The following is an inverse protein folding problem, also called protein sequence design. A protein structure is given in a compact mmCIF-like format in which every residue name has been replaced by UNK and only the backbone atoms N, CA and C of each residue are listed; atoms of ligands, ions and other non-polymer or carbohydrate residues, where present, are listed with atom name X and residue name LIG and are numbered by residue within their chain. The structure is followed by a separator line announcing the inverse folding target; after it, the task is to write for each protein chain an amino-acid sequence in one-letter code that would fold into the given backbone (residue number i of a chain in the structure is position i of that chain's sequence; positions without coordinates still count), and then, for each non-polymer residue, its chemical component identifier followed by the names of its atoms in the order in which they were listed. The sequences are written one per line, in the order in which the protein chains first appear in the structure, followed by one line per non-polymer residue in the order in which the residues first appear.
data_IF_328193178637
#
_entry.id   IF_328193178637
#
_cell.length_a   1.000
_cell.length_b   1.000
_cell.length_c   1.000
_cell.angle_alpha   90.00
_cell.angle_beta   90.00
_cell.angle_gamma   90.00
#
_symmetry.space_group_name_H-M   'P 1'
#
loop_
_entity.id
_entity.type
_entity.pdbx_description
1 polymer ?
#
# COMPACT_ATOMS: atom_id res chain seq x y z
N UNK A 1 -42.62 22.26 -36.21
CA UNK A 1 -42.90 20.79 -35.15
C UNK A 1 -42.01 20.02 -35.63
N UNK A 2 -41.41 19.82 -36.64
CA UNK A 2 -40.17 19.26 -37.07
C UNK A 2 -38.81 19.60 -36.48
N UNK A 3 -38.57 20.84 -36.78
CA UNK A 3 -37.60 21.57 -36.54
C UNK A 3 -37.27 21.61 -34.92
N UNK A 4 -38.24 22.14 -34.18
CA UNK A 4 -38.48 21.82 -32.71
C UNK A 4 -38.22 20.53 -31.76
N UNK A 5 -38.66 19.55 -32.64
CA UNK A 5 -38.24 18.45 -32.10
C UNK A 5 -36.70 17.54 -32.12
N UNK A 6 -36.05 18.15 -33.37
CA UNK A 6 -35.02 18.40 -33.64
C UNK A 6 -33.92 18.94 -32.68
N UNK A 7 -34.60 20.34 -32.51
CA UNK A 7 -33.73 21.16 -31.76
C UNK A 7 -33.62 20.60 -30.09
N UNK A 8 -34.17 19.59 -30.10
CA UNK A 8 -34.64 19.00 -28.40
C UNK A 8 -33.71 18.16 -28.57
N UNK A 9 -33.17 16.92 -29.59
CA UNK A 9 -33.04 15.80 -29.38
C UNK A 9 -31.24 16.28 -29.49
N UNK A 10 -31.26 17.26 -30.27
CA UNK A 10 -30.03 18.00 -30.24
C UNK A 10 -29.00 18.36 -29.08
N UNK A 11 -29.99 18.92 -27.88
CA UNK A 11 -29.76 19.41 -26.85
C UNK A 11 -29.97 18.22 -26.04
N UNK A 12 -30.87 16.97 -25.80
CA UNK A 12 -30.19 15.98 -25.15
C UNK A 12 -29.31 14.90 -25.49
N UNK A 13 -28.89 15.05 -26.30
CA UNK A 13 -27.49 14.50 -26.93
C UNK A 13 -26.17 14.91 -26.73
N UNK A 14 -25.98 16.27 -26.49
CA UNK A 14 -25.23 17.15 -25.90
C UNK A 14 -25.08 17.40 -24.66
N UNK A 15 -25.99 16.94 -24.11
CA UNK A 15 -26.05 16.60 -22.82
C UNK A 15 -25.67 15.41 -22.01
N UNK A 16 -25.72 14.50 -22.90
CA UNK A 16 -25.31 12.98 -22.44
C UNK A 16 -23.32 13.30 -22.84
N UNK A 17 -23.26 13.73 -23.32
CA UNK A 17 -21.70 13.63 -23.91
C UNK A 17 -21.04 14.11 -22.19
N UNK A 18 -21.80 15.22 -21.60
CA UNK A 18 -20.88 16.27 -19.97
C UNK A 18 -20.95 14.64 -19.46
N UNK A 19 -21.95 13.67 -19.22
CA UNK A 19 -22.39 12.82 -17.81
C UNK A 19 -20.91 11.76 -18.20
N UNK A 20 -20.24 11.58 -18.72
CA UNK A 20 -19.30 10.45 -19.00
C UNK A 20 -17.65 11.76 -18.52
N UNK A 21 -17.72 12.84 -18.76
CA UNK A 21 -16.64 13.59 -18.63
C UNK A 21 -16.58 14.08 -16.90
N UNK A 22 -17.58 14.43 -16.16
CA UNK A 22 -17.60 14.47 -14.70
C UNK A 22 -17.12 13.12 -14.24
N UNK A 23 -17.30 12.04 -14.77
CA UNK A 23 -17.43 10.38 -13.77
C UNK A 23 -15.41 10.33 -13.84
N UNK A 24 -14.91 10.54 -15.42
CA UNK A 24 -13.75 10.48 -15.29
C UNK A 24 -12.53 11.18 -14.37
N UNK A 25 -13.09 12.56 -14.27
CA UNK A 25 -12.68 13.57 -13.27
C UNK A 25 -12.55 13.15 -11.55
N UNK A 26 -13.18 12.99 -11.61
CA UNK A 26 -13.88 12.02 -9.52
C UNK A 26 -12.34 10.86 -9.58
N UNK A 27 -12.69 10.22 -10.75
CA UNK A 27 -11.66 9.13 -11.27
C UNK A 27 -10.24 8.84 -10.35
N UNK A 28 -9.61 10.18 -11.17
CA UNK A 28 -7.87 11.09 -10.88
C UNK A 28 -8.19 11.79 -9.69
N UNK A 29 -8.98 12.44 -9.26
CA UNK A 29 -8.72 12.92 -7.84
C UNK A 29 -8.99 12.19 -6.64
N UNK A 30 -8.85 10.58 -6.98
CA UNK A 30 -9.38 9.59 -5.60
C UNK A 30 -7.81 9.17 -6.09
N UNK A 31 -6.80 8.86 -7.04
CA UNK A 31 -4.95 8.31 -7.45
C UNK A 31 -4.93 9.33 -6.97
N UNK A 32 -4.48 10.80 -7.20
CA UNK A 32 -3.56 11.90 -6.88
C UNK A 32 -3.31 12.06 -5.29
N UNK A 33 -4.47 11.61 -4.42
CA UNK A 33 -4.06 12.17 -3.41
C UNK A 33 -3.19 11.25 -2.17
N UNK A 34 -3.40 10.05 -2.47
CA UNK A 34 -2.07 9.26 -1.53
C UNK A 34 -0.87 9.56 -2.32
N UNK A 35 -0.42 9.74 -3.68
CA UNK A 35 1.01 10.28 -3.99
C UNK A 35 1.65 11.46 -3.27
N UNK A 36 0.96 12.43 -2.93
CA UNK A 36 1.17 13.51 -2.46
C UNK A 36 1.89 13.62 -0.69
N UNK A 37 1.31 12.54 -0.57
CA UNK A 37 1.24 12.28 1.15
C UNK A 37 2.57 11.38 1.40
N UNK A 38 2.83 10.40 0.18
CA UNK A 38 4.21 9.84 0.64
C UNK A 38 5.46 10.70 0.15
N UNK A 39 5.16 12.00 -0.22
CA UNK A 39 6.77 13.01 -0.58
C UNK A 39 6.61 13.75 0.64
N UNK A 40 5.67 14.08 1.54
CA UNK A 40 5.66 14.88 2.67
C UNK A 40 6.43 14.29 3.67
N UNK A 41 6.18 12.97 3.50
CA UNK A 41 6.75 12.27 5.12
C UNK A 41 8.62 11.55 4.43
N UNK A 42 8.68 12.21 3.18
CA UNK A 42 10.05 11.72 3.22
C UNK A 42 11.32 13.05 3.76
N UNK A 43 10.43 14.15 3.73
CA UNK A 43 10.98 15.64 3.51
C UNK A 43 11.73 15.48 5.30
N UNK A 44 10.59 15.06 6.24
CA UNK A 44 11.43 14.92 7.38
C UNK A 44 12.04 14.05 8.38
N UNK A 45 12.95 13.63 7.31
CA UNK A 45 13.85 12.32 7.58
C UNK A 45 15.26 13.01 7.28
N UNK A 46 15.85 14.15 7.37
CA UNK A 46 16.94 15.04 7.31
C UNK A 46 17.80 14.63 8.77
N UNK A 47 17.10 13.78 9.33
CA UNK A 47 18.16 13.29 10.52
C UNK A 47 19.23 12.65 10.30
N UNK A 48 20.30 12.79 10.45
CA UNK A 48 21.46 11.53 9.95
C UNK A 48 21.13 10.31 10.20
N UNK A 49 20.39 9.50 10.14
CA UNK A 49 20.29 8.12 10.01
C UNK A 49 21.35 7.62 9.09
N UNK A 50 22.79 7.10 9.41
CA UNK A 50 23.44 6.32 8.76
C UNK A 50 22.43 5.11 8.16
N UNK A 51 21.92 5.33 7.14
CA UNK A 51 21.54 4.24 6.40
C UNK A 51 22.29 2.82 6.02
N UNK A 52 21.98 1.72 6.58
CA UNK A 52 22.49 0.68 6.65
C UNK A 52 22.90 0.80 5.41
N UNK A 53 24.24 -0.06 5.12
CA UNK A 53 25.36 -0.17 3.76
C UNK A 53 24.27 -0.98 2.84
N UNK A 54 23.53 -1.85 3.05
CA UNK A 54 22.43 -2.56 2.29
C UNK A 54 21.18 -2.05 2.85
N UNK A 55 19.52 -1.56 2.29
CA UNK A 55 18.70 -1.91 2.38
C UNK A 55 17.65 -2.34 1.41
N UNK A 56 18.16 -3.36 0.69
CA UNK A 56 17.34 -4.22 -0.18
C UNK A 56 16.21 -5.20 0.45
N UNK A 57 15.07 -5.29 0.23
CA UNK A 57 14.35 -6.19 0.73
C UNK A 57 14.28 -7.37 -0.13
N UNK A 58 14.31 -8.54 0.48
CA UNK A 58 14.02 -9.88 -0.09
C UNK A 58 12.44 -10.67 0.52
N UNK A 59 11.84 -11.04 -0.07
CA UNK A 59 10.56 -11.72 0.57
C UNK A 59 10.86 -13.17 0.15
N UNK A 60 10.89 -13.97 0.67
CA UNK A 60 10.64 -15.58 0.05
C UNK A 60 9.85 -16.16 0.31
N UNK A 61 8.66 -16.49 -0.48
CA UNK A 61 7.79 -17.53 -0.18
C UNK A 61 6.69 -17.81 1.38
N UNK A 62 6.19 -16.34 1.55
CA UNK A 62 6.17 -15.68 2.85
C UNK A 62 4.42 -16.14 2.25
N UNK A 63 4.00 -16.50 3.71
CA UNK A 63 2.12 -16.75 4.14
C UNK A 63 1.77 -16.36 5.44
N UNK A 64 0.69 -15.81 5.27
CA UNK A 64 0.16 -15.29 6.51
C UNK A 64 -1.12 -15.29 6.62
N UNK A 65 -1.93 -15.61 7.67
CA UNK A 65 -3.04 -15.61 8.31
C UNK A 65 -3.56 -14.67 9.49
N UNK A 66 -4.81 -14.27 9.83
CA UNK A 66 -4.88 -13.45 11.08
C UNK A 66 -5.51 -14.37 11.98
N UNK A 67 -4.77 -13.88 13.21
CA UNK A 67 -5.58 -15.30 14.57
C UNK A 67 -6.99 -15.18 14.14
N UNK A 68 -7.79 -16.46 14.72
CA UNK A 68 -8.93 -17.11 14.28
C UNK A 68 -9.42 -16.60 13.01
N UNK A 69 -9.01 -16.64 12.01
CA UNK A 69 -9.41 -17.03 10.13
C UNK A 69 -8.57 -18.07 9.77
N UNK A 70 -9.59 -18.71 9.35
CA UNK A 70 -8.89 -19.73 7.94
C UNK A 70 -8.33 -19.66 6.87
N UNK A 71 -8.75 -18.08 6.36
CA UNK A 71 -8.27 -17.56 5.16
C UNK A 71 -7.15 -17.04 5.32
N UNK A 72 -6.00 -17.38 4.30
CA UNK A 72 -4.38 -16.59 4.57
C UNK A 72 -5.28 -15.40 3.92
N UNK A 73 -4.53 -14.43 4.26
CA UNK A 73 -4.18 -13.27 3.68
C UNK A 73 -3.13 -13.00 2.91
N UNK A 74 -2.45 -13.83 2.84
CA UNK A 74 -0.74 -13.67 1.93
C UNK A 74 -0.47 -15.55 2.43
N UNK A 75 -0.73 -15.34 0.53
CA UNK A 75 -0.21 -16.69 0.21
C UNK A 75 0.72 -16.80 -0.79
N UNK A 76 1.98 -17.44 -0.55
CA UNK A 76 3.25 -17.59 -1.43
C UNK A 76 3.80 -16.85 -2.09
N UNK A 77 3.24 -15.39 -1.63
CA UNK A 77 4.04 -14.06 -2.33
C UNK A 77 5.60 -14.29 -2.07
N UNK A 78 6.28 -13.61 -3.22
CA UNK A 78 8.15 -13.82 -3.59
C UNK A 78 8.66 -12.68 -4.29
N UNK A 79 8.81 -11.61 -3.78
CA UNK A 79 9.83 -10.37 -4.52
C UNK A 79 10.89 -10.06 -3.76
N UNK A 80 11.94 -8.94 -4.57
CA UNK A 80 12.67 -8.27 -4.66
C UNK A 80 12.30 -6.66 -4.61
N UNK A 81 13.05 -6.02 -3.76
CA UNK A 81 12.69 -4.62 -3.54
C UNK A 81 14.53 -4.10 -3.54
N UNK A 82 14.68 -3.74 -4.95
CA UNK A 82 16.24 -3.25 -4.88
C UNK A 82 16.18 -1.84 -4.00
N UNK A 83 17.72 -1.60 -3.31
CA UNK A 83 17.87 -0.49 -2.92
C UNK A 83 18.25 1.16 -3.60
N UNK A 84 17.44 1.59 -3.32
CA UNK A 84 17.66 2.75 -4.50
C UNK A 84 16.41 2.83 -5.50
N UNK A 85 15.27 2.27 -5.21
CA UNK A 85 14.29 2.43 -6.57
C UNK A 85 13.09 1.84 -5.33
N UNK A 86 12.06 2.56 -5.90
CA UNK A 86 10.56 2.31 -5.78
C UNK A 86 9.73 1.24 -6.08
N UNK A 87 9.64 0.28 -5.20
CA UNK A 87 8.84 -0.75 -5.81
C UNK A 87 7.26 -0.72 -5.03
N UNK A 88 6.35 -0.69 -6.14
CA UNK A 88 4.77 -0.53 -6.06
C UNK A 88 3.67 -1.19 -5.75
N UNK A 89 3.61 -1.82 -4.90
CA UNK A 89 2.55 -2.75 -4.43
C UNK A 89 1.07 -2.32 -4.36
N UNK A 90 0.90 -3.10 -5.66
CA UNK A 90 -0.46 -2.35 -6.38
C UNK A 90 -1.36 -3.73 -6.56
N UNK A 91 -2.98 -3.75 -6.70
CA UNK A 91 -4.26 -4.47 -6.70
C UNK A 91 -4.94 -4.18 -6.19
N UNK A 92 -6.33 -5.19 -5.98
CA UNK A 92 -7.95 -4.47 -5.79
C UNK A 92 -7.78 -4.73 -4.38
N UNK A 93 -8.72 -4.44 -3.74
CA UNK A 93 -9.17 -4.05 -2.12
C UNK A 93 -9.50 -5.33 -1.69
N UNK A 94 -8.85 -5.55 -0.46
CA UNK A 94 -8.66 -7.16 0.07
C UNK A 94 -7.78 -7.50 -0.07
N UNK A 95 -6.95 -7.53 -1.36
CA UNK A 95 -5.27 -8.27 -2.09
C UNK A 95 -4.58 -8.49 -1.36
N UNK A 96 -4.65 -8.23 0.53
CA UNK A 96 -3.47 -8.34 1.39
C UNK A 96 -2.43 -7.29 1.64
N UNK A 97 -2.75 -5.98 0.23
CA UNK A 97 -1.17 -5.30 0.47
C UNK A 97 -1.14 -4.57 2.14
N UNK A 98 -1.96 -4.16 2.37
CA UNK A 98 -1.98 -3.47 4.15
C UNK A 98 -1.33 -4.46 4.74
N UNK A 99 -2.11 -5.76 4.80
CA UNK A 99 -1.21 -7.19 5.12
C UNK A 99 0.40 -6.88 5.07
N UNK A 100 0.46 -6.97 3.83
CA UNK A 100 2.21 -7.42 3.78
C UNK A 100 2.74 -5.72 4.13
N UNK A 101 2.62 -4.76 4.33
CA UNK A 101 3.21 -3.19 4.32
C UNK A 101 2.60 -3.44 6.20
N UNK A 102 2.40 -4.40 6.97
CA UNK A 102 2.35 -4.64 8.53
C UNK A 102 3.26 -6.03 8.85
N UNK A 103 3.74 -6.90 8.06
CA UNK A 103 4.82 -7.77 7.58
C UNK A 103 6.00 -6.86 7.52
N UNK A 104 5.99 -6.31 6.34
CA UNK A 104 7.47 -5.32 6.39
C UNK A 104 7.89 -4.48 7.85
N UNK A 105 6.50 -4.05 8.23
CA UNK A 105 6.42 -3.34 9.44
C UNK A 105 6.92 -4.16 10.91
N UNK A 106 6.96 -5.33 10.65
CA UNK A 106 7.19 -6.30 11.82
C UNK A 106 6.08 -6.38 13.20
N UNK A 107 4.78 -5.84 12.69
CA UNK A 107 3.79 -5.71 13.37
C UNK A 107 2.86 -7.16 13.54
N UNK A 108 3.01 -8.35 12.66
CA UNK A 108 2.51 -9.53 12.81
C UNK A 108 3.86 -10.61 12.18
N UNK A 109 3.97 -11.83 12.97
CA UNK A 109 4.37 -12.80 12.65
C UNK A 109 4.55 -13.66 11.54
N UNK A 110 5.22 -13.83 10.52
CA UNK A 110 4.87 -15.08 9.60
C UNK A 110 4.75 -16.35 9.97
N UNK A 111 3.18 -16.63 9.05
CA UNK A 111 3.34 -18.17 9.39
C UNK A 111 4.08 -19.25 8.82
N UNK A 112 4.74 -18.57 7.79
CA UNK A 112 6.11 -19.67 6.55
C UNK A 112 6.44 -18.28 5.63
N UNK A 113 7.48 -18.55 5.48
CA UNK A 113 8.86 -18.06 4.49
C UNK A 113 9.89 -16.83 5.40
N UNK A 114 10.33 -16.54 4.50
CA UNK A 114 10.98 -15.22 5.64
C UNK A 114 11.12 -13.55 4.70
N UNK A 115 11.50 -12.64 5.41
CA UNK A 115 11.80 -11.50 4.93
C UNK A 115 12.82 -11.01 5.53
N UNK A 116 14.31 -10.72 4.23
CA UNK A 116 15.36 -10.07 4.53
C UNK A 116 15.44 -8.47 4.21
N UNK A 117 15.77 -7.80 5.30
CA UNK A 117 16.42 -6.56 5.41
C UNK A 117 17.84 -6.03 5.26
N UNK A 118 18.55 -5.94 3.63
CA UNK A 118 20.02 -5.50 3.75
C UNK A 118 20.54 -6.79 3.86
N UNK A 119 20.08 -7.87 3.40
CA UNK A 119 20.17 -9.58 3.75
C UNK A 119 20.13 -10.14 5.30
N UNK A 120 19.85 -9.16 5.83
CA UNK A 120 19.41 -9.75 7.52
C UNK A 120 17.78 -10.38 7.24
N UNK A 121 17.55 -11.06 7.89
CA UNK A 121 16.06 -12.10 8.38
C UNK A 121 15.59 -10.92 9.25
N UNK A 122 14.33 -10.37 8.97
CA UNK A 122 13.77 -9.76 10.27
C UNK A 122 13.13 -10.66 10.65
N UNK A 123 13.04 -10.23 12.35
CA UNK A 123 12.66 -10.62 13.49
C UNK A 123 11.39 -10.51 13.90
N UNK A 124 9.93 -10.87 13.47
CA UNK A 124 8.81 -10.34 13.80
C UNK A 124 8.86 -10.63 15.55
N UNK A 125 8.83 -9.50 16.24
CA UNK A 125 8.42 -9.61 17.65
C UNK A 125 6.78 -10.13 17.80
N UNK A 126 6.67 -11.23 18.78
CA UNK A 126 5.35 -11.08 18.95
C UNK A 126 4.64 -9.78 19.94
N UNK A 127 3.37 -9.11 19.15
CA UNK A 127 2.87 -8.33 19.72
C UNK A 127 2.82 -8.66 21.48
N UNK A 128 3.48 -7.30 22.49
CA UNK A 128 2.90 -7.93 23.82
C UNK A 128 1.66 -7.98 24.04
N UNK A 129 1.31 -8.93 24.85
CA UNK A 129 -0.22 -9.23 24.96
C UNK A 129 -0.87 -8.33 25.76
N UNK A 130 -1.78 -8.13 25.44
CA UNK A 130 -2.96 -7.12 26.09
C UNK A 130 -2.69 -6.76 27.85
N UNK A 131 -1.38 -5.50 27.70
CA UNK A 131 -1.50 -4.95 28.99
C UNK A 131 0.04 -3.73 29.09
N UNK A 132 0.56 -4.12 27.79
CA UNK A 132 2.29 -3.59 27.75
C UNK A 132 1.71 -2.29 26.77
N UNK A 133 1.27 -1.18 26.96
CA UNK A 133 1.01 0.25 26.38
C UNK A 133 2.49 0.50 25.04
N UNK A 134 1.59 0.82 23.89
CA UNK A 134 2.53 1.11 22.87
C UNK A 134 3.66 1.92 23.33
N UNK A 135 4.79 1.42 23.35
CA UNK A 135 5.83 1.89 23.61
C UNK A 135 6.84 1.92 22.20
N UNK A 136 6.84 2.81 21.55
CA UNK A 136 7.25 2.64 20.25
C UNK A 136 8.70 3.07 20.94
N UNK A 137 9.78 2.03 21.03
CA UNK A 137 11.55 2.24 21.59
C UNK A 137 11.98 2.88 19.97
N UNK A 138 12.13 4.23 20.09
CA UNK A 138 12.78 4.64 18.84
C UNK A 138 14.46 4.10 19.69
N UNK A 139 14.65 3.15 18.31
CA UNK A 139 16.58 2.89 18.19
C UNK A 139 17.13 4.49 18.20
N UNK A 140 17.58 5.11 19.20
CA UNK A 140 18.84 5.91 19.41
C UNK A 140 19.96 4.88 19.54
N UNK A 141 21.30 4.88 18.66
CA UNK A 141 22.47 4.81 18.88
C UNK A 141 23.31 5.78 18.22
#
# INVERSE_FOLDING_TARGET
MLITILLLFATITLLSGIIPLLNVTVLTQVGEKHIAEIEEIATQVSGSLTAPVKHDIHVNNISFSYPGTHQPAIQNVSFYAPQGSMTAIVGSSGSGKSTLAYLLLSFYQLDKGEIRLGGHPIHHKVPPTRGAHCAYRQFTE
#
